data_IF_801816006617
#
_entry.id   IF_801816006617
#
_cell.length_a   1.000
_cell.length_b   1.000
_cell.length_c   1.000
_cell.angle_alpha   90.00
_cell.angle_beta   90.00
_cell.angle_gamma   90.00
#
_symmetry.space_group_name_H-M   'P 1'
#
loop_
_entity.id
_entity.type
_entity.pdbx_description
1 polymer ?
#
# COMPACT_ATOMS: atom_id res chain seq x y z
N UNK A 1 2.69 2.62 -5.34
CA UNK A 1 3.99 3.07 -6.01
C UNK A 1 4.92 1.42 -5.48
N UNK A 2 5.27 1.33 -4.76
CA UNK A 2 6.28 0.33 -4.35
C UNK A 2 5.71 -1.17 -4.15
N UNK A 3 4.49 -0.65 -3.94
CA UNK A 3 3.51 -2.20 -4.23
C UNK A 3 3.42 -2.70 -5.62
N UNK A 4 3.49 -1.43 -6.44
CA UNK A 4 3.41 -1.78 -7.81
C UNK A 4 5.26 -2.06 -8.86
N UNK A 5 5.86 -2.34 -7.51
CA UNK A 5 7.00 -3.27 -8.29
C UNK A 5 6.83 -4.56 -7.62
N UNK A 6 6.15 -5.33 -7.07
CA UNK A 6 5.85 -6.55 -6.43
C UNK A 6 7.02 -6.52 -5.86
N UNK A 7 7.64 -5.85 -5.30
CA UNK A 7 9.36 -6.43 -4.71
C UNK A 7 8.79 -7.10 -2.98
N UNK A 8 9.59 -7.68 -2.86
CA UNK A 8 9.24 -7.77 -0.38
C UNK A 8 9.87 -6.13 -0.55
N UNK A 9 8.85 -5.93 0.44
CA UNK A 9 9.18 -4.76 1.18
C UNK A 9 8.86 -4.57 2.54
N UNK A 10 9.72 -3.79 3.43
CA UNK A 10 9.71 -3.38 4.46
C UNK A 10 9.55 -2.00 4.76
N UNK A 11 8.47 -1.50 5.42
CA UNK A 11 8.20 -0.37 5.69
C UNK A 11 8.78 0.40 7.24
N UNK A 12 8.90 1.61 7.48
CA UNK A 12 9.53 2.38 8.08
C UNK A 12 8.62 3.66 7.97
N UNK A 13 7.69 3.64 8.78
CA UNK A 13 6.30 4.70 8.91
C UNK A 13 7.32 5.89 9.14
N UNK A 14 6.84 6.87 8.83
CA UNK A 14 7.11 8.46 9.76
C UNK A 14 5.91 8.63 10.32
N UNK A 15 5.83 8.75 11.32
CA UNK A 15 5.20 8.67 12.39
C UNK A 15 4.48 10.17 12.86
N UNK A 16 5.51 10.78 12.89
CA UNK A 16 5.37 12.49 13.25
C UNK A 16 5.84 13.42 11.76
N UNK A 17 5.21 14.31 11.39
CA UNK A 17 3.95 14.85 11.65
C UNK A 17 2.54 13.53 10.93
N UNK A 18 3.13 12.63 10.29
CA UNK A 18 2.34 12.72 8.90
C UNK A 18 1.74 10.63 9.98
N UNK A 19 0.48 10.85 11.24
CA UNK A 19 0.18 9.53 11.33
C UNK A 19 -0.46 8.36 10.27
N UNK A 20 -0.58 8.87 8.96
CA UNK A 20 -1.31 8.48 7.92
C UNK A 20 -0.51 6.97 7.47
N UNK A 21 0.56 6.81 7.48
CA UNK A 21 1.26 6.12 6.66
C UNK A 21 1.50 5.03 7.79
N UNK A 22 1.63 5.49 8.58
CA UNK A 22 1.77 4.04 9.87
C UNK A 22 0.25 3.45 9.48
N UNK A 23 -1.07 3.97 9.38
CA UNK A 23 -2.20 3.52 9.51
C UNK A 23 -2.07 2.74 7.81
N UNK A 24 -1.55 3.32 6.76
CA UNK A 24 -1.64 2.74 5.96
C UNK A 24 -0.75 1.51 5.88
N UNK A 25 0.60 1.02 6.22
CA UNK A 25 1.33 0.63 6.40
C UNK A 25 0.90 -0.41 6.88
N UNK A 26 0.29 -0.38 7.83
CA UNK A 26 -0.15 -1.49 9.15
C UNK A 26 -0.91 -2.64 8.46
N UNK A 27 -1.98 -1.45 7.99
CA UNK A 27 -3.38 -2.04 6.95
C UNK A 27 -2.54 -2.72 6.12
N UNK A 28 -1.33 -2.85 4.99
CA UNK A 28 -0.93 -3.61 4.15
C UNK A 28 -0.15 -4.47 5.11
N UNK A 29 0.53 -4.42 5.89
CA UNK A 29 1.37 -5.60 6.80
C UNK A 29 0.09 -6.47 7.45
N UNK A 30 -0.79 -5.75 7.67
CA UNK A 30 -1.97 -6.92 8.24
C UNK A 30 -2.32 -8.19 7.19
N UNK A 31 -2.51 -7.50 6.17
CA UNK A 31 -2.54 -8.37 4.88
C UNK A 31 -1.23 -9.18 4.28
N UNK A 32 -0.39 -9.14 5.05
CA UNK A 32 1.11 -9.89 4.45
C UNK A 32 1.54 -9.35 3.51
N UNK A 33 1.22 -8.19 2.70
CA UNK A 33 1.46 -7.67 1.67
C UNK A 33 2.97 -6.63 1.17
N UNK A 34 3.29 -6.33 2.85
CA UNK A 34 4.64 -5.63 3.21
C UNK A 34 4.92 -6.23 4.51
N UNK A 35 6.15 -5.48 5.01
CA UNK A 35 6.50 -5.93 6.44
C UNK A 35 6.77 -4.59 7.14
N UNK A 36 6.59 -4.37 8.50
CA UNK A 36 6.54 -3.25 8.55
C UNK A 36 7.76 -2.96 10.50
N UNK A 37 8.73 -1.77 9.99
CA UNK A 37 8.86 -1.59 11.42
C UNK A 37 8.30 -0.21 12.30
N UNK A 38 8.09 -0.06 13.22
CA UNK A 38 7.99 1.04 13.80
C UNK A 38 9.22 1.73 13.81
N UNK A 39 9.23 3.57 14.01
CA UNK A 39 10.85 4.10 13.93
C UNK A 39 11.58 3.24 15.00
N UNK A 40 11.03 3.59 16.15
CA UNK A 40 11.71 2.67 17.13
C UNK A 40 12.09 1.60 17.44
N UNK A 41 11.86 0.84 16.60
CA UNK A 41 11.92 -0.49 16.13
C UNK A 41 12.55 -0.96 15.53
N UNK A 42 13.33 0.11 14.61
CA UNK A 42 14.28 -0.16 13.20
C UNK A 42 15.86 -0.24 14.11
N UNK A 43 16.45 -1.62 14.20
CA UNK A 43 17.67 -1.55 15.00
C UNK A 43 18.48 -2.65 13.39
N UNK A 44 20.14 -2.74 13.94
CA UNK A 44 20.59 -3.22 12.57
C UNK A 44 20.18 -5.19 12.71
N UNK A 45 19.70 -5.67 13.91
CA UNK A 45 19.26 -6.85 14.21
C UNK A 45 18.15 -6.87 13.93
N UNK A 46 17.27 -6.26 14.09
CA UNK A 46 16.22 -6.19 13.80
C UNK A 46 15.61 -6.35 11.88
N UNK A 47 16.22 -5.57 11.11
CA UNK A 47 16.59 -5.48 10.05
C UNK A 47 17.37 -6.56 9.27
N UNK A 48 18.29 -7.00 10.31
CA UNK A 48 19.01 -8.49 9.49
C UNK A 48 17.91 -9.43 9.70
N UNK A 49 17.40 -9.87 10.81
CA UNK A 49 16.59 -10.54 11.21
C UNK A 49 15.10 -11.07 10.00
N UNK A 50 14.98 -9.24 9.77
CA UNK A 50 13.65 -9.22 8.34
C UNK A 50 14.52 -9.72 7.14
N UNK A 51 15.55 -9.27 6.52
CA UNK A 51 16.44 -10.24 5.37
C UNK A 51 16.71 -11.18 5.73
N UNK A 52 16.68 -12.16 6.76
CA UNK A 52 17.14 -13.19 6.80
C UNK A 52 15.26 -14.32 6.88
N UNK A 53 14.97 -13.53 7.23
CA UNK A 53 13.26 -14.02 7.29
C UNK A 53 12.58 -14.41 6.05
N UNK A 54 11.20 -15.31 6.23
CA UNK A 54 10.17 -14.95 5.46
C UNK A 54 9.52 -13.95 4.45
N UNK A 55 9.92 -13.29 3.32
CA UNK A 55 9.68 -12.11 2.33
C UNK A 55 7.65 -12.27 2.75
N UNK A 56 7.63 -10.94 2.19
CA UNK A 56 6.14 -10.69 2.38
C UNK A 56 5.39 -11.06 0.86
N UNK A 57 4.38 -10.74 0.88
CA UNK A 57 3.90 -11.63 -0.44
C UNK A 57 3.89 -10.38 -1.52
N UNK A 58 4.14 -9.38 -1.07
CA UNK A 58 4.34 -8.08 -2.05
C UNK A 58 3.81 -8.45 -3.56
N UNK A 59 4.14 -9.15 -4.50
CA UNK A 59 3.66 -9.68 -5.77
C UNK A 59 2.15 -9.89 -5.86
N UNK A 60 1.51 -10.13 -4.67
CA UNK A 60 0.02 -10.01 -4.72
C UNK A 60 -0.46 -9.07 -4.76
N UNK A 61 0.42 -7.93 -4.02
CA UNK A 61 -0.91 -6.36 -3.74
C UNK A 61 -1.83 -6.47 -5.38
N UNK A 62 -1.11 -6.50 -6.46
CA UNK A 62 -1.88 -6.92 -7.39
C UNK A 62 -3.44 -7.47 -7.78
N UNK A 63 -3.10 -8.90 -7.12
CA UNK A 63 -4.46 -9.25 -6.91
C UNK A 63 -5.47 -9.16 -5.79
N UNK A 64 -4.81 -8.48 -4.85
CA UNK A 64 -5.63 -8.59 -3.35
C UNK A 64 -5.98 -6.94 -3.59
N UNK A 65 -5.13 -5.63 -4.42
CA UNK A 65 -5.96 -4.47 -4.39
C UNK A 65 -6.24 -4.02 -5.63
N UNK A 66 -7.50 -3.41 -5.61
CA UNK A 66 -7.55 -2.29 -7.07
C UNK A 66 -6.75 -1.11 -7.03
N UNK A 67 -5.91 -1.05 -8.06
CA UNK A 67 -5.19 -0.01 -8.41
C UNK A 67 -5.22 1.11 -9.31
N UNK A 68 -6.44 1.09 -9.28
CA UNK A 68 -7.17 2.30 -10.17
C UNK A 68 -7.80 3.43 -9.52
N UNK A 69 -6.91 4.09 -7.90
CA UNK A 69 -7.16 4.56 -7.19
C UNK A 69 -7.77 6.02 -7.57
N UNK A 70 -6.72 6.44 -8.76
CA UNK A 70 -6.98 7.66 -9.44
C UNK A 70 -8.67 7.54 -10.52
N UNK A 71 -8.79 6.43 -11.01
CA UNK A 71 -9.96 6.25 -12.00
C UNK A 71 -10.94 6.58 -11.27
N UNK A 72 -11.28 6.09 -9.96
CA UNK A 72 -12.00 5.81 -8.78
C UNK A 72 -12.57 6.87 -8.51
N UNK A 73 -11.14 7.76 -7.91
CA UNK A 73 -11.41 9.29 -7.56
C UNK A 73 -12.01 10.12 -8.36
N UNK A 74 -11.17 9.94 -9.91
CA UNK A 74 -12.43 10.92 -10.93
C UNK A 74 -13.52 10.18 -11.31
N UNK A 75 -13.81 9.21 -11.17
CA UNK A 75 -15.57 9.09 -10.89
C UNK A 75 -16.47 9.49 -10.05
N UNK A 76 -15.83 9.18 -8.79
CA UNK A 76 -16.60 9.81 -7.57
C UNK A 76 -16.67 11.21 -7.40
N UNK A 77 -15.40 12.12 -8.06
CA UNK A 77 -15.63 13.77 -8.25
C UNK A 77 -16.70 13.89 -9.05
N UNK A 78 -16.83 13.35 -10.38
CA UNK A 78 -17.64 13.38 -11.62
C UNK A 78 -19.13 13.75 -10.98
N UNK A 79 -19.46 12.57 -10.19
CA UNK A 79 -21.03 12.22 -9.68
C UNK A 79 -21.38 13.14 -8.35
N UNK A 80 -20.13 13.96 -7.73
CA UNK A 80 -20.77 15.01 -6.62
C UNK A 80 -20.95 16.18 -7.49
N UNK A 81 -20.23 15.84 -8.65
CA UNK A 81 -20.02 17.78 -9.25
C UNK A 81 -21.56 17.66 -10.36
N UNK A 82 -22.00 16.48 -10.27
CA UNK A 82 -23.18 16.38 -11.15
C UNK A 82 -23.10 15.98 -12.28
N UNK A 83 -21.75 15.85 -12.85
CA UNK A 83 -21.37 15.72 -14.42
C UNK A 83 -21.72 14.80 -14.16
N UNK A 84 -22.11 13.87 -15.70
CA UNK A 84 -22.37 12.34 -16.53
C UNK A 84 -21.20 11.83 -15.98
N UNK A 85 -20.67 11.04 -15.07
CA UNK A 85 -19.24 9.89 -15.30
C UNK A 85 -19.61 9.60 -16.69
N UNK A 86 -18.51 9.64 -17.50
CA UNK A 86 -17.73 8.75 -18.65
C UNK A 86 -17.82 7.56 -17.51
N UNK A 87 -18.45 6.45 -17.82
CA UNK A 87 -18.22 5.44 -17.61
C UNK A 87 -17.36 4.83 -18.22
N UNK A 88 -16.38 4.32 -17.12
CA UNK A 88 -14.72 3.71 -17.55
C UNK A 88 -15.48 2.67 -17.92
N UNK A 89 -15.45 1.69 -19.00
CA UNK A 89 -15.60 0.46 -19.96
C UNK A 89 -14.54 0.00 -19.23
N UNK A 90 -14.93 -0.84 -18.22
CA UNK A 90 -13.88 -2.45 -18.37
C UNK A 90 -14.74 -3.33 -19.45
N UNK A 91 -13.55 -3.48 -20.42
CA UNK A 91 -13.31 -4.68 -21.04
C UNK A 91 -11.78 -5.58 -20.36
N UNK A 92 -12.12 -6.25 -19.77
CA UNK A 92 -11.58 -7.92 -19.69
C UNK A 92 -10.22 -7.77 -19.60
#
# INVERSE_FOLDING_TARGET
EVLSLGRPTLIVPRTQPRREQAIRGGRLARQGLVDMLMPGSLTPTALSDWLAGPAPQTARAREQLDMSGLDAVRARAAMLLGHPSAALAKVS
#
